data_IF_195580945913
#
_entry.id   IF_195580945913
#
_cell.length_a   1.000
_cell.length_b   1.000
_cell.length_c   1.000
_cell.angle_alpha   90.00
_cell.angle_beta   90.00
_cell.angle_gamma   90.00
#
_symmetry.space_group_name_H-M   'P 1'
#
loop_
_entity.id
_entity.type
_entity.pdbx_description
1 polymer ?
#
# COMPACT_ATOMS: atom_id res chain seq x y z
N UNK A 1 -7.64 -24.42 -75.84
CA UNK A 1 -9.00 -23.77 -75.82
C UNK A 1 -9.46 -23.22 -74.60
N UNK A 2 -10.04 -22.32 -74.66
CA UNK A 2 -10.06 -21.73 -72.85
C UNK A 2 -11.31 -22.70 -72.67
N UNK A 3 -10.69 -23.09 -71.23
CA UNK A 3 -11.79 -24.01 -70.34
C UNK A 3 -12.82 -23.41 -69.79
N UNK A 4 -14.65 -23.70 -70.19
CA UNK A 4 -15.49 -23.10 -69.84
C UNK A 4 -15.82 -23.14 -68.38
N UNK A 5 -15.42 -24.44 -67.86
CA UNK A 5 -15.47 -25.03 -66.34
C UNK A 5 -14.76 -24.76 -65.12
N UNK A 6 -13.96 -23.70 -65.27
CA UNK A 6 -13.00 -23.45 -64.24
C UNK A 6 -12.56 -21.55 -64.42
N UNK A 7 -13.23 -20.50 -63.98
CA UNK A 7 -12.83 -19.60 -64.22
C UNK A 7 -11.67 -19.18 -63.53
N UNK A 8 -10.52 -19.14 -63.77
CA UNK A 8 -9.04 -19.67 -63.73
C UNK A 8 -8.79 -17.48 -62.54
N UNK A 9 -9.68 -16.61 -63.67
CA UNK A 9 -9.43 -15.22 -63.00
C UNK A 9 -10.13 -14.39 -61.91
N UNK A 10 -11.41 -15.28 -62.24
CA UNK A 10 -12.61 -15.12 -61.18
C UNK A 10 -12.07 -15.83 -59.68
N UNK A 11 -11.67 -16.55 -59.86
CA UNK A 11 -10.81 -17.53 -59.06
C UNK A 11 -9.65 -17.10 -58.18
N UNK A 12 -8.60 -16.02 -58.87
CA UNK A 12 -7.75 -15.57 -58.08
C UNK A 12 -8.11 -14.11 -57.92
N UNK A 13 -9.01 -13.52 -58.21
CA UNK A 13 -9.62 -12.55 -57.89
C UNK A 13 -10.70 -12.49 -56.78
N UNK A 14 -10.96 -13.75 -56.29
CA UNK A 14 -11.56 -14.15 -55.23
C UNK A 14 -10.76 -14.52 -54.14
N UNK A 15 -9.31 -15.19 -54.60
CA UNK A 15 -8.51 -14.97 -53.65
C UNK A 15 -7.58 -13.96 -52.80
N UNK A 16 -7.47 -12.97 -53.82
CA UNK A 16 -7.33 -11.72 -53.24
C UNK A 16 -8.21 -10.44 -52.55
N UNK A 17 -9.26 -10.61 -53.05
CA UNK A 17 -10.35 -10.19 -52.00
C UNK A 17 -10.49 -10.78 -51.00
N UNK A 18 -10.50 -12.23 -50.52
CA UNK A 18 -10.33 -12.90 -49.37
C UNK A 18 -8.90 -12.22 -48.72
N UNK A 19 -8.25 -12.02 -49.13
CA UNK A 19 -6.77 -12.02 -48.66
C UNK A 19 -6.91 -10.24 -47.86
N UNK A 20 -7.57 -9.43 -49.08
CA UNK A 20 -8.02 -7.75 -48.81
C UNK A 20 -8.42 -7.62 -46.99
N UNK A 21 -9.84 -8.66 -47.59
CA UNK A 21 -10.82 -8.38 -46.61
C UNK A 21 -10.41 -9.31 -45.09
N UNK A 22 -9.13 -10.28 -45.02
CA UNK A 22 -8.83 -10.26 -43.72
C UNK A 22 -7.77 -9.52 -42.90
N UNK A 23 -7.16 -8.72 -44.12
CA UNK A 23 -5.78 -7.30 -43.42
C UNK A 23 -6.94 -6.36 -43.18
N UNK A 24 -8.27 -6.23 -43.55
CA UNK A 24 -8.68 -5.01 -43.20
C UNK A 24 -9.10 -5.42 -41.88
N UNK A 25 -10.31 -6.65 -41.30
CA UNK A 25 -10.03 -6.90 -40.38
C UNK A 25 -9.39 -6.92 -39.25
N UNK A 26 -8.00 -7.19 -39.51
CA UNK A 26 -6.70 -7.18 -39.19
C UNK A 26 -6.65 -5.78 -38.30
N UNK A 27 -6.66 -4.92 -39.35
CA UNK A 27 -6.55 -3.56 -38.72
C UNK A 27 -7.70 -2.98 -38.50
N UNK A 28 -8.56 -3.16 -38.64
CA UNK A 28 -9.94 -2.45 -37.78
C UNK A 28 -9.66 -3.28 -36.16
N UNK A 29 -9.50 -4.66 -35.77
CA UNK A 29 -9.23 -5.22 -34.74
C UNK A 29 -8.34 -4.30 -34.00
N UNK A 30 -6.97 -3.85 -34.74
CA UNK A 30 -5.84 -3.23 -34.27
C UNK A 30 -6.46 -1.89 -33.17
N UNK A 31 -7.14 -1.03 -34.71
CA UNK A 31 -7.87 0.07 -34.56
C UNK A 31 -8.61 0.40 -33.18
N UNK A 32 -9.55 -0.59 -33.26
CA UNK A 32 -10.66 -0.90 -31.85
C UNK A 32 -10.37 -1.27 -30.86
N UNK A 33 -8.86 -1.93 -30.49
CA UNK A 33 -8.12 -2.04 -29.59
C UNK A 33 -7.32 -1.18 -29.27
N UNK A 34 -6.76 -0.44 -30.09
CA UNK A 34 -5.75 0.87 -29.88
C UNK A 34 -4.48 -0.11 -29.64
N UNK A 35 -4.61 -1.18 -29.61
CA UNK A 35 -2.98 -2.22 -29.56
C UNK A 35 -1.98 -2.67 -30.93
N UNK A 36 -1.31 -2.40 -30.86
CA UNK A 36 -0.83 -2.62 -32.40
C UNK A 36 -0.42 -3.75 -32.50
N UNK A 37 -0.16 -4.80 -31.08
CA UNK A 37 -0.10 -6.57 -31.25
C UNK A 37 -1.71 -6.78 -30.16
N UNK A 38 -2.36 -7.76 -31.05
CA UNK A 38 -3.82 -7.97 -30.53
C UNK A 38 -4.15 -9.67 -30.34
N UNK A 39 -3.00 -9.91 -31.27
CA UNK A 39 -3.07 -11.50 -31.29
C UNK A 39 -1.39 -12.38 -31.11
N UNK A 40 -1.52 -13.55 -30.20
CA UNK A 40 -0.22 -13.81 -29.78
C UNK A 40 0.84 -14.12 -31.51
N UNK A 41 -0.24 -14.68 -32.24
CA UNK A 41 0.37 -14.91 -33.51
C UNK A 41 0.93 -13.92 -33.99
N UNK A 42 0.80 -12.44 -34.11
CA UNK A 42 1.30 -11.41 -34.88
C UNK A 42 2.82 -10.93 -34.22
N UNK A 43 3.25 -11.52 -32.74
CA UNK A 43 3.81 -11.15 -32.24
C UNK A 43 4.07 -11.54 -30.61
N UNK A 44 4.42 -13.09 -30.25
CA UNK A 44 4.33 -13.49 -29.13
C UNK A 44 5.52 -12.85 -28.28
N UNK A 45 6.29 -12.54 -29.09
CA UNK A 45 8.09 -12.08 -28.01
C UNK A 45 7.30 -10.70 -27.23
N UNK A 46 6.61 -10.00 -28.18
CA UNK A 46 6.31 -8.61 -28.04
C UNK A 46 5.03 -8.52 -26.81
N UNK A 47 4.23 -9.44 -27.52
CA UNK A 47 3.41 -9.45 -26.37
C UNK A 47 3.51 -10.31 -24.68
N UNK A 48 4.59 -11.08 -24.91
CA UNK A 48 4.72 -11.65 -23.93
C UNK A 48 5.78 -11.04 -22.87
N UNK A 49 6.01 -10.06 -23.55
CA UNK A 49 7.15 -8.45 -22.40
C UNK A 49 5.95 -7.51 -22.01
N UNK A 50 4.42 -7.53 -23.07
CA UNK A 50 3.65 -6.83 -22.48
C UNK A 50 2.88 -6.54 -21.76
N UNK A 51 2.45 -8.08 -21.52
CA UNK A 51 1.86 -8.87 -20.28
C UNK A 51 2.58 -8.54 -19.09
N UNK A 52 3.55 -8.89 -19.64
CA UNK A 52 4.74 -8.83 -18.12
C UNK A 52 4.75 -8.07 -17.50
N UNK A 53 5.19 -6.47 -18.44
CA UNK A 53 4.77 -5.10 -17.95
C UNK A 53 3.78 -4.71 -17.43
N UNK A 54 2.74 -5.32 -17.82
CA UNK A 54 1.40 -4.87 -17.30
C UNK A 54 1.13 -5.76 -16.44
N UNK A 55 1.53 -6.75 -16.02
CA UNK A 55 1.21 -7.21 -14.72
C UNK A 55 2.11 -6.47 -13.64
N UNK A 56 2.68 -6.06 -14.20
CA UNK A 56 3.81 -5.21 -13.11
C UNK A 56 3.78 -4.05 -12.92
N UNK A 57 2.87 -3.42 -14.07
CA UNK A 57 2.33 -2.20 -13.62
C UNK A 57 1.07 -2.11 -12.85
N UNK A 58 0.37 -3.26 -12.94
CA UNK A 58 -0.99 -3.65 -11.75
C UNK A 58 -0.05 -4.25 -10.26
N UNK A 59 0.82 -4.74 -10.28
CA UNK A 59 1.44 -5.02 -9.21
C UNK A 59 1.99 -3.53 -8.41
N UNK A 60 2.70 -3.10 -9.09
CA UNK A 60 3.29 -1.51 -8.41
C UNK A 60 2.11 -0.52 -8.15
N UNK A 61 0.64 -0.24 -9.24
CA UNK A 61 -0.34 0.26 -8.65
C UNK A 61 -0.85 -0.53 -7.18
N UNK A 62 -0.92 -1.48 -6.95
CA UNK A 62 -1.39 -2.11 -5.66
C UNK A 62 -0.28 -1.64 -4.40
N UNK A 63 1.30 -2.47 -5.09
CA UNK A 63 2.20 -1.69 -3.90
C UNK A 63 2.20 -0.10 -3.19
N UNK A 64 1.85 0.56 -4.47
CA UNK A 64 1.35 2.00 -3.89
C UNK A 64 0.38 2.38 -3.11
N UNK A 65 -0.44 1.45 -3.47
CA UNK A 65 -2.03 1.35 -1.77
C UNK A 65 -1.09 0.84 -0.93
N UNK A 66 -0.75 -0.30 -0.69
CA UNK A 66 0.05 -0.63 0.23
C UNK A 66 1.11 0.42 1.13
N UNK A 67 1.77 1.33 0.47
CA UNK A 67 2.65 2.04 0.62
C UNK A 67 1.76 2.79 1.57
N UNK A 68 0.57 3.55 0.99
CA UNK A 68 -0.49 4.29 1.53
C UNK A 68 -1.12 4.24 2.75
N UNK A 69 -1.20 2.68 2.84
CA UNK A 69 -1.90 1.95 4.42
C UNK A 69 -0.83 2.11 5.46
N UNK A 70 0.51 1.46 5.29
CA UNK A 70 1.20 1.81 5.78
C UNK A 70 1.72 3.84 6.56
N UNK A 71 1.73 4.27 5.21
CA UNK A 71 1.84 5.59 5.75
C UNK A 71 1.07 5.80 6.82
N UNK A 72 -0.53 5.77 6.94
CA UNK A 72 -1.36 5.68 7.48
C UNK A 72 -1.30 5.29 9.07
N UNK A 73 -1.03 4.04 9.24
CA UNK A 73 -0.11 3.52 10.53
C UNK A 73 0.69 3.98 11.19
N UNK A 74 1.77 4.70 10.29
CA UNK A 74 2.61 5.49 11.21
C UNK A 74 2.34 6.47 11.38
N UNK A 75 1.57 7.73 10.82
CA UNK A 75 0.71 8.85 10.84
C UNK A 75 -0.29 8.24 12.18
N UNK A 76 -1.18 7.52 12.62
CA UNK A 76 -1.45 6.72 13.47
C UNK A 76 -0.65 7.06 14.84
N UNK A 77 0.01 5.88 14.61
CA UNK A 77 1.51 5.85 15.82
C UNK A 77 2.02 6.65 15.91
N UNK A 78 2.66 7.39 15.18
CA UNK A 78 3.36 8.93 15.74
C UNK A 78 2.23 9.95 16.28
N UNK A 79 1.28 10.23 16.11
CA UNK A 79 0.21 10.90 16.42
C UNK A 79 -0.03 10.67 17.87
N UNK A 80 -0.08 9.43 18.18
CA UNK A 80 -0.67 8.40 19.49
C UNK A 80 0.93 8.63 20.30
N UNK A 81 1.45 8.79 20.00
CA UNK A 81 3.18 8.91 20.84
C UNK A 81 3.61 10.38 20.83
N UNK A 82 3.35 11.36 20.07
CA UNK A 82 2.94 12.68 20.58
C UNK A 82 2.36 13.11 21.89
N UNK A 83 1.16 12.19 21.60
CA UNK A 83 0.41 12.71 23.28
C UNK A 83 0.89 11.94 24.11
N UNK A 84 1.54 11.00 24.05
CA UNK A 84 2.30 10.36 25.52
C UNK A 84 3.69 11.49 25.77
N UNK A 85 4.43 12.10 24.76
CA UNK A 85 5.31 12.79 24.78
C UNK A 85 5.40 14.02 25.69
N UNK A 86 3.69 14.76 25.51
CA UNK A 86 3.05 15.54 26.17
C UNK A 86 2.97 15.09 27.30
N UNK A 87 2.20 14.22 27.86
CA UNK A 87 1.70 13.73 28.82
C UNK A 87 3.32 13.44 30.01
N UNK A 88 4.21 12.82 29.04
CA UNK A 88 5.72 12.61 29.72
C UNK A 88 6.25 14.25 30.55
N UNK A 89 5.83 15.20 29.40
CA UNK A 89 6.48 16.40 30.05
C UNK A 89 5.60 16.95 30.82
N UNK A 90 4.39 16.97 31.17
CA UNK A 90 3.56 17.26 32.42
C UNK A 90 4.23 16.50 33.57
N UNK A 91 4.43 15.10 33.67
CA UNK A 91 4.66 14.06 34.41
C UNK A 91 5.88 14.94 35.23
N UNK A 92 7.19 14.93 34.27
CA UNK A 92 8.49 15.64 34.13
C UNK A 92 8.50 16.97 35.59
N UNK A 93 7.59 17.88 34.49
CA UNK A 93 6.84 19.06 35.60
C UNK A 93 6.58 19.21 37.02
N UNK A 94 5.45 17.86 36.66
CA UNK A 94 5.07 17.86 38.39
C UNK A 94 6.06 17.14 38.98
N UNK A 95 6.93 15.92 38.73
CA UNK A 95 8.03 15.80 39.57
C UNK A 95 8.57 16.76 40.37
N UNK A 96 9.58 17.34 39.49
CA UNK A 96 10.53 18.52 39.69
C UNK A 96 9.59 19.84 40.89
N UNK A 97 8.01 19.66 40.34
CA UNK A 97 7.50 20.66 41.28
C UNK A 97 7.00 20.01 42.68
N UNK A 98 6.95 18.45 42.74
CA UNK A 98 7.05 17.52 44.23
C UNK A 98 8.21 17.63 44.96
N UNK A 99 9.12 18.29 44.06
CA UNK A 99 10.65 18.16 44.90
C UNK A 99 11.12 19.55 44.91
N UNK A 100 10.44 20.48 44.82
CA UNK A 100 10.31 21.89 45.83
C UNK A 100 10.53 21.85 46.99
N UNK A 101 10.97 22.30 47.90
CA UNK A 101 10.99 22.65 49.36
C UNK A 101 10.09 23.02 50.15
N UNK A 102 9.15 23.91 49.11
CA UNK A 102 7.99 25.00 49.72
C UNK A 102 6.46 23.76 49.66
N UNK A 103 6.25 22.82 49.10
CA UNK A 103 5.26 22.18 48.52
C UNK A 103 5.11 21.17 50.19
N UNK A 104 3.78 22.01 50.55
CA UNK A 104 3.46 21.07 52.00
C UNK A 104 3.09 19.25 51.84
N UNK A 105 2.97 18.37 52.36
CA UNK A 105 3.02 17.12 52.32
C UNK A 105 1.06 17.17 51.60
N UNK A 106 0.08 18.09 52.37
CA UNK A 106 -0.90 17.71 51.36
C UNK A 106 -0.63 17.89 49.67
N UNK A 107 -0.18 19.07 49.39
CA UNK A 107 -0.09 19.43 48.18
C UNK A 107 1.06 18.37 47.19
N UNK A 108 1.64 17.95 48.35
CA UNK A 108 2.36 16.19 47.24
C UNK A 108 1.29 15.19 47.25
N UNK A 109 0.63 15.31 48.15
CA UNK A 109 -0.70 14.31 47.71
C UNK A 109 -1.47 14.49 46.31
N UNK A 110 -1.47 15.57 46.33
CA UNK A 110 -2.59 15.83 44.89
C UNK A 110 -1.37 15.61 43.46
N UNK A 111 -0.65 16.64 43.62
CA UNK A 111 0.63 16.36 42.36
C UNK A 111 0.80 14.47 42.16
N UNK A 112 0.74 13.35 43.14
CA UNK A 112 0.81 12.34 43.24
C UNK A 112 -0.25 11.73 42.73
N UNK A 113 -1.61 12.55 43.03
CA UNK A 113 -2.55 11.66 42.23
C UNK A 113 -2.67 12.18 41.26
N UNK A 114 -2.81 13.68 40.57
CA UNK A 114 -2.41 13.72 39.10
C UNK A 114 -1.61 13.05 38.19
N UNK A 115 -0.25 12.93 38.87
CA UNK A 115 0.58 12.18 38.05
C UNK A 115 0.62 10.35 38.16
N UNK A 116 -0.53 9.64 39.15
CA UNK A 116 -1.10 8.54 38.36
C UNK A 116 -2.02 8.36 37.92
N UNK A 117 -2.64 9.58 37.29
CA UNK A 117 -3.95 10.02 36.53
C UNK A 117 -3.47 9.62 35.55
N UNK A 118 -2.62 10.68 34.99
CA UNK A 118 -1.45 10.87 33.63
C UNK A 118 -0.86 9.45 33.46
N UNK A 119 -0.45 8.81 34.38
CA UNK A 119 0.59 7.40 33.73
C UNK A 119 -0.51 6.27 33.48
N UNK A 120 -1.95 6.79 34.39
CA UNK A 120 -2.92 5.61 33.73
C UNK A 120 -3.15 5.98 32.13
N UNK A 121 -3.27 7.25 31.86
CA UNK A 121 -3.88 7.57 30.55
C UNK A 121 -2.80 7.64 29.73
N UNK A 122 -1.46 7.79 29.64
CA UNK A 122 -0.47 6.93 29.06
C UNK A 122 -0.49 5.84 28.36
N UNK A 123 -0.76 4.85 29.52
CA UNK A 123 -1.09 3.38 29.19
C UNK A 123 -1.92 3.19 28.40
N UNK A 124 -3.08 4.06 28.56
CA UNK A 124 -4.17 4.05 27.64
C UNK A 124 -4.25 4.20 26.77
N UNK A 125 -3.29 5.02 26.52
CA UNK A 125 -3.52 5.74 24.81
C UNK A 125 -2.29 4.41 24.39
N UNK A 126 -1.82 3.83 24.95
CA UNK A 126 -0.95 2.43 24.32
C UNK A 126 -1.95 1.22 23.93
N UNK A 127 -2.23 1.21 25.02
CA UNK A 127 -3.76 0.08 24.58
C UNK A 127 -4.84 0.24 23.43
N UNK A 128 -5.22 1.49 23.88
CA UNK A 128 -6.29 2.01 22.68
C UNK A 128 -5.52 2.49 21.54
N UNK A 129 -4.33 2.77 21.07
CA UNK A 129 -4.44 3.19 19.73
C UNK A 129 -4.20 1.93 18.83
N UNK A 130 -5.69 1.67 17.95
CA UNK A 130 -5.58 0.86 16.90
C UNK A 130 -5.43 0.80 16.02
N UNK A 131 -5.20 0.50 14.72
CA UNK A 131 -5.25 0.84 13.09
C UNK A 131 -6.22 -0.64 12.55
N UNK A 132 -7.13 -0.60 12.43
CA UNK A 132 -8.06 -1.99 11.98
C UNK A 132 -8.19 -2.92 12.52
N UNK A 133 -8.13 -2.71 14.36
CA UNK A 133 -8.27 -3.32 15.18
C UNK A 133 -7.18 -4.23 16.03
N UNK A 134 -6.15 -3.68 14.99
CA UNK A 134 -4.90 -3.93 15.79
C UNK A 134 -3.92 -3.05 16.57
N UNK A 135 -3.78 -3.49 17.94
CA UNK A 135 -3.05 -2.73 18.41
C UNK A 135 -1.63 -2.54 17.61
N UNK A 136 -1.42 -0.74 17.81
CA UNK A 136 -0.11 -0.45 17.18
C UNK A 136 1.20 -0.15 17.95
N UNK A 137 0.92 0.34 19.73
CA UNK A 137 2.00 0.76 20.30
C UNK A 137 2.15 -0.43 21.60
N UNK A 138 1.50 -1.39 21.61
CA UNK A 138 1.52 -2.84 22.71
C UNK A 138 2.60 -3.59 22.48
N UNK A 139 3.50 -3.51 21.41
CA UNK A 139 4.31 -3.93 20.78
C UNK A 139 4.43 -5.32 20.03
N UNK A 140 2.90 -5.48 19.80
CA UNK A 140 2.77 -6.50 18.98
C UNK A 140 2.52 -6.22 17.24
N UNK A 141 3.16 -5.31 16.95
CA UNK A 141 2.39 -4.46 15.67
C UNK A 141 3.97 -5.07 14.60
N UNK A 142 4.19 -5.96 13.99
CA UNK A 142 4.87 -6.53 13.22
C UNK A 142 3.88 -7.12 11.48
N UNK A 143 3.94 -5.74 10.82
CA UNK A 143 3.43 -6.36 9.94
C UNK A 143 4.44 -5.96 8.60
N UNK A 144 4.06 -6.48 7.06
CA UNK A 144 5.14 -6.71 6.04
C UNK A 144 4.10 -5.75 5.03
N UNK A 145 4.27 -4.91 4.39
CA UNK A 145 4.22 -3.61 3.68
C UNK A 145 4.75 -4.57 2.20
N UNK A 146 3.99 -5.08 0.79
CA UNK A 146 4.38 -5.54 -0.02
C UNK A 146 4.67 -3.80 -0.87
N UNK A 147 5.69 -3.87 -1.11
CA UNK A 147 5.81 -2.53 -2.23
C UNK A 147 6.48 -2.69 -3.67
N UNK A 148 6.72 -3.79 -3.85
CA UNK A 148 7.37 -4.15 -4.97
C UNK A 148 6.32 -5.24 -6.11
N UNK A 149 7.46 -5.73 -7.21
CA UNK A 149 6.71 -6.75 -7.81
C UNK A 149 7.10 -7.86 -7.30
N UNK A 150 8.65 -8.27 -7.01
CA UNK A 150 9.20 -9.43 -6.37
C UNK A 150 8.53 -9.52 -5.16
N UNK A 151 8.43 -11.12 -4.42
CA UNK A 151 7.47 -11.22 -3.29
C UNK A 151 8.36 -10.84 -2.25
N UNK A 152 9.79 -10.69 -2.72
CA UNK A 152 10.58 -9.83 -1.38
C UNK A 152 10.58 -8.30 -1.29
N UNK A 153 9.90 -7.92 -1.78
CA UNK A 153 10.16 -6.20 -2.35
C UNK A 153 8.85 -6.02 -0.63
N UNK A 154 9.69 -5.65 0.18
CA UNK A 154 8.68 -5.68 1.99
C UNK A 154 9.44 -4.64 2.16
N UNK A 155 8.40 -3.82 2.83
CA UNK A 155 9.15 -3.02 3.99
C UNK A 155 8.44 -3.43 5.04
N UNK A 156 9.48 -3.85 6.21
CA UNK A 156 8.85 -4.61 7.57
C UNK A 156 8.51 -2.99 8.63
N UNK A 157 7.50 -3.05 9.31
CA UNK A 157 7.00 -2.40 10.14
C UNK A 157 6.95 -2.70 11.47
N UNK A 158 7.88 -2.62 12.29
CA UNK A 158 7.91 -2.90 13.65
C UNK A 158 8.08 -2.15 14.68
N UNK A 159 6.77 -1.93 15.23
CA UNK A 159 6.81 -1.08 16.43
C UNK A 159 6.56 -1.11 17.84
N UNK A 160 7.34 -1.04 18.58
CA UNK A 160 7.66 -1.65 19.89
C UNK A 160 6.75 -1.01 21.04
N UNK A 161 6.69 -1.55 21.91
CA UNK A 161 5.54 -1.03 22.89
C UNK A 161 6.50 -0.05 23.95
N UNK A 162 5.79 1.04 24.20
CA UNK A 162 6.49 2.01 25.07
C UNK A 162 6.38 1.45 26.73
N UNK A 163 7.56 0.65 26.87
CA UNK A 163 7.54 0.63 27.83
C UNK A 163 8.24 1.74 29.48
N UNK A 164 6.71 2.18 30.23
CA UNK A 164 7.13 3.08 31.02
C UNK A 164 6.36 2.00 32.13
N UNK A 165 8.07 1.54 32.42
CA UNK A 165 7.93 1.06 33.56
C UNK A 165 9.07 1.99 34.78
N UNK A 166 9.02 1.92 35.79
CA UNK A 166 9.40 3.22 36.76
C UNK A 166 11.23 3.54 36.28
#
# INVERSE_FOLDING_TARGET
MPVIATNTSANSALIYLNRNSREQDKSLSKLSSGSRIVRASDDAAGLAVGSALKADTTALKQAAINATQGRAVLQTADGAMSRVGDILQRMKSLAAQSNSGSVDATSRGFINTEYQQLLTEAQAIGTNTQFNGDGLIDGGYNFNYQVGVAATDVIALNLSTINMTT
#
